data_IF_865712169339
#
_entry.id   IF_865712169339
#
_cell.length_a   1.000
_cell.length_b   1.000
_cell.length_c   1.000
_cell.angle_alpha   90.00
_cell.angle_beta   90.00
_cell.angle_gamma   90.00
#
_symmetry.space_group_name_H-M   'P 1'
#
loop_
_entity.id
_entity.type
_entity.pdbx_description
1 polymer ?
#
# COMPACT_ATOMS: atom_id res chain seq x y z
N UNK A 1 12.62 -7.12 -4.26
CA UNK A 1 11.40 -6.54 -5.77
C UNK A 1 10.82 -5.14 -5.29
N UNK A 2 11.86 -4.30 -5.95
CA UNK A 2 11.28 -2.52 -5.74
C UNK A 2 10.00 -2.11 -5.40
N UNK A 3 9.45 -1.43 -4.49
CA UNK A 3 8.48 -0.99 -4.49
C UNK A 3 8.28 0.60 -4.85
N UNK A 4 7.59 1.43 -6.32
CA UNK A 4 7.75 2.60 -5.94
C UNK A 4 6.35 2.98 -5.87
N UNK A 5 6.64 4.48 -5.59
CA UNK A 5 5.09 5.51 -5.92
C UNK A 5 4.67 5.94 -6.79
N UNK A 6 3.60 6.27 -7.90
CA UNK A 6 3.55 7.33 -8.79
C UNK A 6 2.33 7.73 -8.28
N UNK A 7 2.30 8.77 -7.97
CA UNK A 7 0.88 9.99 -8.31
C UNK A 7 0.47 10.10 -9.04
N UNK A 8 -0.72 10.08 -8.75
CA UNK A 8 -2.20 9.92 -9.53
C UNK A 8 -2.32 11.74 -9.52
N UNK A 9 -2.25 12.51 -10.73
CA UNK A 9 -2.68 14.08 -10.80
C UNK A 9 -4.23 14.29 -11.25
N UNK A 10 -4.56 13.09 -11.45
CA UNK A 10 -6.24 13.48 -11.77
C UNK A 10 -7.21 13.54 -10.62
N UNK A 11 -6.39 13.46 -9.56
CA UNK A 11 -7.40 13.76 -7.90
C UNK A 11 -6.82 14.14 -7.20
N UNK A 12 -7.44 15.89 -7.00
CA UNK A 12 -7.67 16.74 -6.15
C UNK A 12 -6.74 16.07 -4.43
N UNK A 13 -7.41 15.33 -4.45
CA UNK A 13 -6.19 14.73 -3.45
C UNK A 13 -4.37 13.81 -2.63
N UNK A 14 -4.29 13.69 -2.28
CA UNK A 14 -2.69 12.90 -2.50
C UNK A 14 -3.04 11.54 -2.11
N UNK A 15 -3.29 10.94 -3.93
CA UNK A 15 -3.09 9.50 -3.67
C UNK A 15 -1.96 8.74 -4.93
N UNK A 16 -2.02 7.90 -4.59
CA UNK A 16 -0.69 7.32 -5.10
C UNK A 16 -1.16 5.74 -5.35
N UNK A 17 -0.75 5.23 -6.23
CA UNK A 17 -0.42 3.95 -6.79
C UNK A 17 1.02 3.81 -6.64
N UNK A 18 0.89 2.07 -5.72
CA UNK A 18 2.35 1.73 -5.34
C UNK A 18 2.17 0.31 -6.28
N UNK A 19 3.12 0.51 -6.88
CA UNK A 19 3.93 -0.12 -8.23
C UNK A 19 5.36 -1.73 -8.22
N UNK A 20 5.25 -2.48 -8.40
CA UNK A 20 6.08 -3.24 -8.51
C UNK A 20 6.86 -3.84 -9.67
N UNK A 21 7.54 -3.19 -9.98
CA UNK A 21 8.36 -3.27 -11.85
C UNK A 21 7.15 -2.72 -12.60
N UNK A 22 6.11 -3.41 -13.14
CA UNK A 22 5.29 -2.86 -14.29
C UNK A 22 3.61 -2.94 -13.94
N UNK A 23 3.82 -3.83 -12.37
CA UNK A 23 2.33 -3.94 -11.65
C UNK A 23 1.66 -3.11 -10.70
N UNK A 24 0.69 -2.78 -10.73
CA UNK A 24 -0.06 -1.98 -10.02
C UNK A 24 -0.31 -3.27 -8.87
N UNK A 25 0.44 -3.03 -7.45
CA UNK A 25 0.02 -3.85 -6.04
C UNK A 25 -1.11 -3.41 -5.07
N UNK A 26 -1.16 -1.95 -5.09
CA UNK A 26 -1.96 -1.07 -4.11
C UNK A 26 -1.90 0.21 -4.18
N UNK A 27 -2.38 0.73 -3.28
CA UNK A 27 -2.79 2.57 -3.42
C UNK A 27 -2.41 2.69 -1.86
N UNK A 28 -2.53 4.02 -2.04
CA UNK A 28 -1.65 4.46 -0.52
C UNK A 28 -2.41 6.35 -0.90
N UNK A 29 -3.48 6.63 0.17
CA UNK A 29 -3.92 8.16 -0.44
C UNK A 29 -4.63 8.79 1.12
N UNK A 30 -4.43 9.92 0.97
CA UNK A 30 -4.99 10.92 1.79
C UNK A 30 -6.18 11.20 1.73
N UNK A 31 -7.26 10.36 2.95
CA UNK A 31 -8.43 10.59 3.26
C UNK A 31 -8.92 11.37 4.41
N UNK A 32 -7.85 12.18 4.82
CA UNK A 32 -8.22 13.34 6.09
C UNK A 32 -9.62 14.47 5.72
N UNK A 33 -9.54 14.66 4.39
CA UNK A 33 -10.60 15.18 4.03
C UNK A 33 -12.13 14.72 3.75
N UNK A 34 -11.91 13.50 4.58
CA UNK A 34 -13.34 12.89 4.25
C UNK A 34 -13.40 12.38 5.71
N UNK A 35 -12.74 12.71 6.92
CA UNK A 35 -12.80 11.96 7.94
C UNK A 35 -13.34 13.29 9.07
N UNK A 36 -14.01 13.16 9.65
CA UNK A 36 -14.55 14.24 10.77
C UNK A 36 -13.90 14.01 12.32
N UNK A 37 -13.07 13.28 12.43
CA UNK A 37 -12.53 12.30 13.35
C UNK A 37 -11.45 12.71 13.55
N UNK A 38 -10.57 12.38 14.69
CA UNK A 38 -8.78 12.06 14.98
C UNK A 38 -8.29 10.63 14.16
N UNK A 39 -9.25 10.17 13.04
CA UNK A 39 -8.50 9.02 12.38
C UNK A 39 -7.02 9.35 11.81
N UNK A 40 -6.45 8.28 11.51
CA UNK A 40 -5.39 8.99 10.69
C UNK A 40 -5.56 8.96 9.60
N UNK A 41 -4.99 10.03 8.71
CA UNK A 41 -5.45 10.75 7.49
C UNK A 41 -5.30 9.66 6.15
N UNK A 42 -3.84 9.11 6.48
CA UNK A 42 -3.64 8.29 5.23
C UNK A 42 -4.00 6.66 5.33
N UNK A 43 -4.38 6.31 4.01
CA UNK A 43 -5.34 4.87 4.17
C UNK A 43 -4.00 4.26 3.15
N UNK A 44 -3.91 2.90 3.40
CA UNK A 44 -3.54 1.98 2.72
C UNK A 44 -3.77 0.59 1.83
N UNK A 45 -3.47 0.36 1.18
CA UNK A 45 -4.59 -0.91 0.56
C UNK A 45 -3.22 -1.56 -0.52
N UNK A 46 -3.22 -2.66 0.05
CA UNK A 46 -3.22 -3.80 -0.83
C UNK A 46 -3.88 -4.55 -1.58
N UNK A 47 -3.94 -4.52 -3.05
CA UNK A 47 -4.78 -4.81 -4.25
C UNK A 47 -4.34 -6.37 -4.92
N UNK A 48 -5.06 -7.57 -4.44
CA UNK A 48 -4.02 -9.12 -4.85
C UNK A 48 -5.56 -9.22 -5.22
N UNK A 49 -5.28 -10.33 -5.95
CA UNK A 49 -6.30 -11.55 -5.64
C UNK A 49 -6.14 -12.36 -4.75
N UNK A 50 -7.00 -13.49 -4.81
CA UNK A 50 -7.01 -14.41 -3.34
C UNK A 50 -7.19 -14.29 -1.97
N UNK A 51 -7.27 -15.38 -1.38
CA UNK A 51 -6.83 -15.06 0.51
C UNK A 51 -6.11 -14.26 0.78
N UNK A 52 -6.07 -13.75 2.28
CA UNK A 52 -5.16 -12.60 2.86
C UNK A 52 -4.80 -13.64 3.65
N UNK A 53 -3.06 -13.97 3.55
CA UNK A 53 -2.44 -14.86 4.32
C UNK A 53 -2.78 -14.50 6.36
N UNK A 54 -2.52 -15.61 6.92
CA UNK A 54 -2.28 -14.85 8.32
C UNK A 54 -1.26 -13.95 8.88
N UNK A 55 -1.80 -12.68 9.69
CA UNK A 55 -0.52 -12.04 9.86
C UNK A 55 -0.36 -10.96 8.14
N UNK A 56 -1.22 -10.34 7.87
CA UNK A 56 -0.72 -9.66 6.30
C UNK A 56 -2.02 -8.81 6.57
N UNK A 57 -1.31 -7.81 6.72
CA UNK A 57 -2.73 -6.86 7.14
C UNK A 57 -3.16 -5.98 5.37
N UNK A 58 -4.02 -6.10 4.80
CA UNK A 58 -4.51 -5.39 3.51
C UNK A 58 -5.42 -3.87 3.42
N UNK A 59 -5.79 -3.86 4.32
CA UNK A 59 -6.33 -2.44 4.17
C UNK A 59 -6.45 -1.68 5.58
N UNK A 60 -5.49 -0.65 5.99
CA UNK A 60 -5.07 -0.08 7.21
C UNK A 60 -5.01 1.58 6.83
N UNK A 61 -5.14 2.31 8.18
CA UNK A 61 -4.83 3.88 8.48
C UNK A 61 -3.72 3.70 9.21
N UNK A 62 -2.87 4.95 8.56
CA UNK A 62 -1.64 5.34 9.30
C UNK A 62 -1.13 6.87 9.35
N UNK A 63 -0.75 7.57 10.40
CA UNK A 63 -0.85 9.00 10.94
C UNK A 63 -0.30 9.33 9.72
N UNK A 64 0.43 9.49 8.90
CA UNK A 64 1.85 9.82 8.20
C UNK A 64 1.96 8.95 6.79
N UNK A 65 2.49 9.56 5.65
CA UNK A 65 2.60 9.05 4.57
C UNK A 65 3.66 8.23 4.70
N UNK A 66 4.87 8.38 5.62
CA UNK A 66 6.10 7.35 5.47
C UNK A 66 5.44 6.52 6.51
N UNK A 67 4.54 6.62 7.29
CA UNK A 67 4.19 5.24 8.03
C UNK A 67 3.31 4.38 7.15
N UNK A 68 2.49 5.08 6.48
CA UNK A 68 1.46 4.25 5.17
C UNK A 68 2.51 3.43 4.27
N UNK A 69 3.82 3.97 3.66
CA UNK A 69 4.68 3.24 3.00
C UNK A 69 5.53 2.28 3.88
N UNK A 70 5.74 2.36 4.98
CA UNK A 70 6.87 1.35 5.48
C UNK A 70 5.76 0.07 6.12
N UNK A 71 4.15 0.70 6.43
CA UNK A 71 3.42 -0.49 6.91
C UNK A 71 3.16 -1.57 5.30
N UNK A 72 2.73 -0.60 4.58
CA UNK A 72 2.69 -1.25 3.23
C UNK A 72 3.43 -1.99 2.93
N UNK A 73 4.66 -1.59 2.68
CA UNK A 73 5.97 -2.66 2.55
C UNK A 73 6.38 -3.47 2.83
N UNK A 74 6.11 -3.60 4.39
CA UNK A 74 6.36 -4.34 5.23
C UNK A 74 5.06 -6.04 4.97
N UNK A 75 4.17 -5.39 4.82
CA UNK A 75 2.68 -6.49 4.58
C UNK A 75 2.48 -6.87 3.23
N UNK A 76 3.51 -6.13 2.24
CA UNK A 76 3.64 -6.66 0.87
C UNK A 76 4.98 -7.75 1.13
N UNK A 77 5.75 -7.22 2.16
CA UNK A 77 6.89 -8.77 2.29
C UNK A 77 6.68 -9.50 2.81
N UNK A 78 5.29 -9.58 4.00
CA UNK A 78 4.95 -10.72 4.02
C UNK A 78 4.06 -11.64 3.57
N UNK A 79 3.23 -10.89 2.05
CA UNK A 79 2.42 -11.55 1.39
C UNK A 79 3.43 -12.48 0.68
N UNK A 80 4.57 -11.76 0.02
CA UNK A 80 5.42 -12.20 -1.17
C UNK A 80 5.78 -13.95 -0.52
N UNK A 81 6.09 -13.40 0.62
CA UNK A 81 7.00 -14.54 1.61
C UNK A 81 6.23 -15.58 1.15
N UNK A 82 4.78 -15.36 1.89
CA UNK A 82 4.03 -16.34 1.90
C UNK A 82 3.25 -17.29 0.34
N UNK A 83 3.42 -16.45 -0.57
CA UNK A 83 3.23 -16.93 -1.99
C UNK A 83 4.61 -17.94 -2.48
N UNK A 84 5.41 -17.68 -2.02
CA UNK A 84 7.06 -18.32 -2.23
C UNK A 84 7.57 -17.50 -3.26
N UNK A 85 7.31 -16.16 -3.43
CA UNK A 85 7.74 -15.54 -4.54
C UNK A 85 8.80 -15.34 -3.99
N UNK A 86 10.03 -15.44 -5.01
CA UNK A 86 11.67 -15.18 -5.20
C UNK A 86 12.02 -13.73 -5.60
N UNK A 87 12.24 -12.70 -5.53
CA UNK A 87 12.93 -11.44 -5.86
C UNK A 87 13.67 -12.68 -7.26
N UNK A 88 13.57 -12.41 -8.00
CA UNK A 88 14.45 -12.23 -9.75
C UNK A 88 15.32 -11.43 -9.79
N UNK A 89 16.26 -11.25 -9.62
CA UNK A 89 17.69 -9.73 -9.67
C UNK A 89 17.46 -9.99 -11.20
N UNK A 90 16.95 -8.79 -11.53
CA UNK A 90 16.72 -8.08 -12.96
C UNK A 90 17.57 -6.63 -13.50
#
# INVERSE_FOLDING_TARGET
MSLMLRRDLAQDNEHYAVITGQWQCGIIRDEGHLLQTATPPWRWIIQLGGSTPPGVIRDARAGSLEAAKAAFAENWRKWVAHMGLREIEG
#
